data_IF_624027104900
#
_entry.id   IF_624027104900
#
_cell.length_a   1.000
_cell.length_b   1.000
_cell.length_c   1.000
_cell.angle_alpha   90.00
_cell.angle_beta   90.00
_cell.angle_gamma   90.00
#
_symmetry.space_group_name_H-M   'P 1'
#
loop_
_entity.id
_entity.type
_entity.pdbx_description
1 polymer ?
#
# COMPACT_ATOMS: atom_id res chain seq x y z
N UNK A 1 -6.30 12.69 0.16
CA UNK A 1 -5.86 13.93 -0.05
C UNK A 1 -6.73 15.09 -0.41
N UNK A 2 -6.47 14.81 -1.98
CA UNK A 2 -7.14 15.62 -2.77
C UNK A 2 -9.09 15.82 -2.62
N UNK A 3 -9.53 14.97 -2.38
CA UNK A 3 -10.85 15.15 -1.95
C UNK A 3 -11.10 15.78 -0.24
N UNK A 4 -10.02 15.45 0.60
CA UNK A 4 -10.07 16.08 2.23
C UNK A 4 -9.78 17.60 1.90
N UNK A 5 -8.59 18.19 1.11
CA UNK A 5 -8.63 19.56 0.87
C UNK A 5 -10.19 20.19 -0.08
N UNK A 6 -10.54 19.73 -1.14
CA UNK A 6 -11.82 20.20 -1.54
C UNK A 6 -13.07 19.97 -0.45
N UNK A 7 -13.24 18.90 0.64
CA UNK A 7 -14.10 18.91 1.88
C UNK A 7 -13.89 20.29 2.47
N UNK A 8 -12.47 20.47 2.76
CA UNK A 8 -11.50 21.60 3.26
C UNK A 8 -11.75 22.93 3.06
N UNK A 9 -12.39 23.18 1.89
CA UNK A 9 -12.41 23.92 1.15
C UNK A 9 -11.36 24.91 0.63
N UNK A 10 -10.01 23.92 0.16
CA UNK A 10 -9.01 24.20 -0.61
C UNK A 10 -8.87 24.04 -1.86
N UNK A 11 -9.06 24.62 -2.77
CA UNK A 11 -9.14 23.76 -4.14
C UNK A 11 -7.72 24.17 -5.00
N UNK A 12 -6.68 24.85 -4.06
CA UNK A 12 -5.30 25.01 -4.85
C UNK A 12 -4.86 23.67 -4.03
N UNK A 13 -5.10 23.55 -3.08
CA UNK A 13 -4.53 22.21 -2.21
C UNK A 13 -4.97 20.89 -3.14
N UNK A 14 -5.78 20.64 -3.85
CA UNK A 14 -6.97 19.60 -3.89
C UNK A 14 -6.20 19.69 -5.29
N UNK A 15 -6.11 20.42 -6.12
CA UNK A 15 -5.31 20.93 -7.63
C UNK A 15 -3.63 20.19 -7.51
N UNK A 16 -3.03 20.71 -6.35
CA UNK A 16 -1.86 19.99 -6.25
C UNK A 16 -1.98 18.69 -6.08
N UNK A 17 -2.79 17.96 -4.99
CA UNK A 17 -2.54 16.54 -5.01
C UNK A 17 -3.19 16.12 -5.77
N UNK A 18 -3.94 16.30 -6.47
CA UNK A 18 -4.46 15.83 -7.89
C UNK A 18 -3.02 15.96 -9.19
N UNK A 19 -2.31 16.94 -9.37
CA UNK A 19 -1.66 16.88 -10.39
C UNK A 19 -0.27 15.52 -10.11
N UNK A 20 0.12 15.29 -8.41
CA UNK A 20 0.99 14.80 -8.41
C UNK A 20 0.24 12.94 -8.54
N UNK A 21 -1.14 12.70 -8.02
CA UNK A 21 -1.89 11.97 -8.20
C UNK A 21 -1.86 11.62 -10.02
N UNK A 22 -1.88 11.86 -10.93
CA UNK A 22 -1.89 11.78 -12.13
C UNK A 22 -0.77 11.57 -12.75
N UNK A 23 0.60 11.90 -12.19
CA UNK A 23 1.92 11.66 -12.32
C UNK A 23 1.96 10.27 -11.86
N UNK A 24 1.83 9.60 -10.43
CA UNK A 24 1.80 8.78 -10.15
C UNK A 24 0.95 7.60 -10.73
N UNK A 25 -0.20 7.97 -10.94
CA UNK A 25 -1.01 7.24 -12.12
C UNK A 25 -0.35 6.59 -13.46
N UNK A 26 0.52 7.30 -13.74
CA UNK A 26 1.67 6.77 -14.93
C UNK A 26 3.23 6.67 -14.68
N UNK A 27 3.35 6.76 -13.53
CA UNK A 27 4.63 5.53 -13.09
C UNK A 27 3.88 4.28 -13.01
N UNK A 28 2.83 4.08 -11.88
CA UNK A 28 1.98 2.71 -11.66
C UNK A 28 1.77 2.34 -13.20
N UNK A 29 1.32 2.94 -14.57
CA UNK A 29 1.52 2.00 -15.41
C UNK A 29 1.97 1.78 -16.42
N UNK A 30 3.59 2.43 -15.92
CA UNK A 30 4.21 1.96 -16.80
C UNK A 30 5.14 0.55 -16.11
N UNK A 31 5.42 0.65 -14.77
CA UNK A 31 5.67 -0.61 -13.53
C UNK A 31 4.71 -1.77 -13.49
N UNK A 32 3.82 -1.72 -14.60
CA UNK A 32 2.84 -2.35 -14.45
C UNK A 32 2.93 -3.18 -15.75
N UNK A 33 3.00 -2.39 -16.73
CA UNK A 33 3.42 -3.12 -18.10
C UNK A 33 4.91 -4.00 -18.28
N UNK A 34 6.26 -3.26 -17.72
CA UNK A 34 6.84 -3.79 -16.98
C UNK A 34 7.04 -5.17 -16.70
N UNK A 35 6.20 -4.99 -15.43
CA UNK A 35 5.94 -6.62 -15.17
C UNK A 35 4.72 -7.28 -15.09
N UNK A 36 4.38 -7.06 -16.40
CA UNK A 36 3.61 -7.75 -17.47
C UNK A 36 4.53 -8.15 -18.94
N UNK A 37 5.45 -7.49 -19.10
CA UNK A 37 5.98 -8.53 -19.92
C UNK A 37 7.50 -9.47 -19.33
N UNK A 38 7.25 -8.99 -18.15
CA UNK A 38 8.56 -9.92 -17.35
C UNK A 38 7.72 -11.45 -17.49
N UNK A 39 6.42 -11.56 -17.00
CA UNK A 39 5.42 -12.57 -16.67
C UNK A 39 5.45 -13.44 -17.87
N UNK A 40 5.63 -12.54 -19.06
CA UNK A 40 5.74 -13.32 -20.75
C UNK A 40 6.49 -14.04 -20.86
N UNK A 41 8.10 -13.24 -20.64
CA UNK A 41 8.66 -13.59 -20.81
C UNK A 41 9.69 -14.65 -19.65
N UNK A 42 9.14 -14.97 -18.70
CA UNK A 42 9.72 -15.82 -17.31
C UNK A 42 8.57 -15.68 -16.97
N UNK A 43 7.89 -16.72 -16.50
CA UNK A 43 6.35 -16.63 -15.91
C UNK A 43 7.19 -17.27 -14.50
N UNK A 44 7.92 -17.90 -14.81
CA UNK A 44 8.42 -19.11 -13.07
C UNK A 44 9.00 -17.86 -11.99
N UNK A 45 10.52 -17.15 -12.77
CA UNK A 45 10.89 -16.50 -12.10
C UNK A 45 10.46 -15.25 -11.11
N UNK A 46 9.49 -14.75 -12.42
CA UNK A 46 8.65 -13.27 -12.16
C UNK A 46 7.65 -13.56 -10.88
N UNK A 47 6.94 -15.29 -10.88
CA UNK A 47 5.72 -15.43 -10.16
C UNK A 47 6.80 -15.38 -8.53
N UNK A 48 8.29 -16.41 -8.71
CA UNK A 48 8.87 -16.36 -7.45
C UNK A 48 9.35 -14.84 -6.37
N UNK A 49 9.33 -13.91 -7.52
CA UNK A 49 9.74 -12.87 -7.19
C UNK A 49 8.67 -12.32 -6.30
N UNK A 50 7.64 -12.19 -7.33
CA UNK A 50 6.32 -11.56 -6.78
C UNK A 50 6.13 -11.95 -5.03
N UNK A 51 5.93 -13.27 -5.12
CA UNK A 51 5.92 -13.89 -4.21
C UNK A 51 7.18 -13.49 -2.75
N UNK A 52 8.16 -13.47 -3.50
CA UNK A 52 9.38 -13.31 -2.62
C UNK A 52 8.92 -11.66 -1.50
N UNK A 53 8.45 -10.93 -2.31
CA UNK A 53 7.98 -9.48 -1.93
C UNK A 53 6.64 -9.55 -1.58
N UNK A 54 5.95 -10.09 -1.25
CA UNK A 54 4.91 -10.49 -0.66
C UNK A 54 4.76 -11.43 0.85
N UNK A 55 5.90 -12.11 0.82
CA UNK A 55 6.11 -12.63 1.63
C UNK A 55 7.38 -11.56 3.07
N UNK A 56 8.40 -10.66 2.05
CA UNK A 56 8.52 -9.60 2.66
C UNK A 56 7.72 -8.77 3.20
N UNK A 57 6.51 -8.65 3.12
CA UNK A 57 6.09 -7.34 2.83
C UNK A 57 6.17 -6.01 2.11
N UNK A 58 5.22 -5.38 1.53
CA UNK A 58 5.90 -4.21 1.05
C UNK A 58 5.96 -3.36 1.96
N UNK A 59 7.40 -2.94 2.24
CA UNK A 59 7.49 -2.06 3.61
C UNK A 59 7.43 -0.84 2.82
N UNK A 60 6.76 0.33 3.61
CA UNK A 60 6.91 2.06 3.31
C UNK A 60 8.27 2.44 3.02
N UNK A 61 8.47 3.26 2.42
CA UNK A 61 10.11 4.15 2.06
C UNK A 61 10.07 4.56 3.30
N UNK A 62 9.32 5.49 4.08
CA UNK A 62 9.55 6.39 4.82
C UNK A 62 9.28 5.65 6.21
N UNK A 63 9.37 4.37 6.65
CA UNK A 63 9.06 3.43 7.76
C UNK A 63 10.02 3.36 9.02
N UNK A 64 11.34 4.37 8.77
CA UNK A 64 12.32 5.03 9.04
C UNK A 64 12.51 6.21 9.53
N UNK A 65 11.73 6.49 9.34
CA UNK A 65 11.48 8.25 9.23
C UNK A 65 11.91 8.59 10.74
N UNK A 66 12.89 9.13 11.48
CA UNK A 66 13.37 9.95 12.76
C UNK A 66 13.08 11.45 13.01
N UNK A 67 12.74 12.28 13.73
CA UNK A 67 12.83 13.53 13.27
C UNK A 67 13.33 14.17 15.17
N UNK A 68 14.05 13.06 15.52
CA UNK A 68 14.67 13.63 16.94
C UNK A 68 13.93 13.43 18.22
N UNK A 69 12.68 13.22 18.39
CA UNK A 69 11.88 13.13 19.45
C UNK A 69 11.16 11.62 19.48
N UNK A 70 10.61 11.23 18.25
CA UNK A 70 9.59 9.96 18.71
C UNK A 70 10.46 9.10 17.67
N UNK A 71 10.62 7.94 18.46
CA UNK A 71 11.57 6.89 17.73
C UNK A 71 9.78 6.43 17.08
N UNK A 72 8.62 6.09 17.37
CA UNK A 72 7.71 5.52 16.77
C UNK A 72 7.19 6.41 15.71
N UNK A 73 7.19 7.66 15.23
CA UNK A 73 6.65 8.67 14.22
C UNK A 73 6.21 8.03 13.12
N UNK A 74 6.60 7.33 12.39
CA UNK A 74 6.30 6.52 11.41
C UNK A 74 4.90 5.69 12.03
N UNK A 75 5.06 4.82 13.07
CA UNK A 75 3.94 4.55 13.59
C UNK A 75 2.55 5.33 14.12
N UNK A 76 3.30 6.38 14.44
CA UNK A 76 1.63 7.69 14.86
C UNK A 76 1.36 8.09 13.56
N UNK A 77 2.21 8.37 12.40
CA UNK A 77 1.50 8.81 11.21
C UNK A 77 0.51 7.77 10.24
N UNK A 78 1.43 6.89 9.99
CA UNK A 78 0.99 5.87 9.70
C UNK A 78 -0.69 5.39 10.26
N UNK A 79 -0.84 5.42 11.78
CA UNK A 79 -2.44 5.42 12.25
C UNK A 79 -3.16 6.87 12.19
N UNK A 80 -2.35 8.11 11.62
CA UNK A 80 -3.59 8.87 11.67
C UNK A 80 -3.89 8.95 10.40
N UNK A 81 -3.26 8.61 9.01
CA UNK A 81 -3.33 8.07 7.79
C UNK A 81 -4.78 7.09 7.60
N UNK A 82 -4.68 5.67 8.39
CA UNK A 82 -5.48 4.87 8.26
C UNK A 82 -7.03 5.39 9.08
N UNK A 83 -6.85 6.05 10.20
CA UNK A 83 -8.19 6.79 10.20
C UNK A 83 -8.87 7.78 10.09
N UNK A 84 -8.44 8.68 9.05
CA UNK A 84 -8.60 9.52 8.23
C UNK A 84 -9.00 8.77 6.49
N UNK A 85 -8.88 7.21 6.93
CA UNK A 85 -9.36 6.55 5.60
C UNK A 85 -7.97 7.04 3.72
N UNK A 86 -7.23 7.67 4.22
CA UNK A 86 -6.13 8.36 3.01
C UNK A 86 -5.26 7.17 2.49
N UNK A 87 -5.36 6.18 3.27
CA UNK A 87 -4.56 4.98 3.31
C UNK A 87 -4.90 3.51 4.45
N UNK A 88 -5.18 2.74 3.82
CA UNK A 88 -5.67 1.57 4.73
C UNK A 88 -4.94 0.10 4.27
N UNK A 89 -4.88 -0.66 5.46
CA UNK A 89 -5.24 -2.18 5.01
C UNK A 89 -6.00 -2.60 3.74
N UNK A 90 -7.00 -1.84 4.26
CA UNK A 90 -8.20 -2.17 3.31
C UNK A 90 -7.70 -1.77 1.56
N UNK A 91 -7.29 -0.91 1.33
CA UNK A 91 -6.53 -0.18 0.41
C UNK A 91 -5.11 -0.98 -0.08
N UNK A 92 -4.52 -1.75 0.82
CA UNK A 92 -3.29 -2.68 0.76
C UNK A 92 -4.10 -3.72 -0.01
N UNK A 93 -4.99 -4.06 0.34
CA UNK A 93 -5.63 -5.30 -0.02
C UNK A 93 -6.10 -5.32 -1.56
N UNK A 94 -6.98 -4.20 -1.78
CA UNK A 94 -7.20 -3.69 -2.81
C UNK A 94 -6.15 -3.76 -4.08
N UNK A 95 -5.21 -3.12 -3.65
CA UNK A 95 -3.66 -3.03 -4.74
C UNK A 95 -3.13 -4.31 -4.97
N UNK A 96 -3.55 -5.48 -4.17
CA UNK A 96 -3.06 -6.62 -4.44
C UNK A 96 -3.99 -7.36 -5.65
N UNK A 97 -5.35 -7.40 -5.49
CA UNK A 97 -6.12 -7.73 -6.10
C UNK A 97 -6.08 -6.79 -7.70
N UNK A 98 -6.00 -6.00 -7.44
CA UNK A 98 -5.72 -5.56 -8.95
C UNK A 98 -4.59 -6.13 -9.66
N UNK A 99 -3.49 -5.93 -9.21
CA UNK A 99 -2.62 -6.77 -9.75
C UNK A 99 -2.83 -8.03 -10.16
N UNK A 100 -3.27 -8.58 -9.14
CA UNK A 100 -3.45 -10.21 -9.26
C UNK A 100 -4.31 -10.56 -10.73
N UNK A 101 -5.62 -9.22 -10.86
CA UNK A 101 -6.32 -9.54 -12.26
C UNK A 101 -5.48 -9.01 -12.90
N UNK A 102 -5.30 -7.89 -13.15
CA UNK A 102 -4.24 -7.16 -14.37
C UNK A 102 -3.40 -7.65 -14.77
N UNK A 103 -2.61 -8.54 -14.12
CA UNK A 103 -1.19 -9.58 -14.52
C UNK A 103 -2.24 -11.18 -14.88
N UNK A 104 -3.32 -11.20 -14.44
CA UNK A 104 -4.42 -12.38 -14.56
C UNK A 104 -3.38 -13.37 -14.02
N UNK A 105 -2.86 -13.34 -12.61
CA UNK A 105 -1.91 -14.21 -12.33
C UNK A 105 -2.62 -15.78 -11.91
N UNK A 106 -4.41 -15.82 -11.72
CA UNK A 106 -4.70 -16.96 -11.55
C UNK A 106 -5.13 -17.82 -12.68
N UNK A 107 -4.73 -16.88 -13.79
CA UNK A 107 -4.50 -18.04 -15.21
C UNK A 107 -3.78 -18.21 -15.87
N UNK A 108 -2.68 -17.92 -14.95
CA UNK A 108 -0.81 -18.27 -15.33
C UNK A 108 -0.26 -19.69 -15.67
N UNK A 109 -0.68 -20.11 -16.78
CA UNK A 109 -0.02 -21.70 -17.21
C UNK A 109 1.42 -21.74 -17.61
N UNK A 110 1.81 -23.07 -17.34
CA UNK A 110 3.08 -23.46 -17.44
C UNK A 110 3.76 -23.50 -16.18
N UNK A 111 3.66 -22.61 -14.91
CA UNK A 111 4.16 -22.54 -14.02
C UNK A 111 4.97 -24.15 -12.80
N UNK A 112 5.87 -23.99 -13.10
CA UNK A 112 6.52 -25.51 -12.27
C UNK A 112 6.55 -25.43 -10.95
N UNK A 113 7.20 -26.51 -10.35
CA UNK A 113 7.04 -26.97 -8.78
C UNK A 113 7.49 -25.75 -7.61
N UNK A 114 7.60 -24.95 -7.47
CA UNK A 114 7.57 -23.75 -6.36
C UNK A 114 6.79 -22.49 -7.11
N UNK A 115 7.18 -21.89 -8.08
CA UNK A 115 6.46 -21.36 -8.75
C UNK A 115 4.86 -20.99 -8.60
N UNK A 116 4.32 -22.25 -8.77
CA UNK A 116 2.77 -22.74 -8.38
C UNK A 116 2.40 -22.44 -7.03
N UNK A 117 3.10 -23.03 -6.59
CA UNK A 117 2.98 -22.50 -4.91
C UNK A 117 3.16 -21.41 -4.29
N UNK A 118 3.81 -20.11 -5.17
CA UNK A 118 4.27 -18.76 -5.43
C UNK A 118 2.94 -18.52 -5.62
N UNK A 119 2.28 -18.66 -6.90
CA UNK A 119 0.81 -18.50 -7.50
C UNK A 119 -0.31 -18.57 -6.27
N UNK A 120 -0.09 -19.71 -5.96
CA UNK A 120 -1.63 -20.04 -5.40
C UNK A 120 -1.46 -19.20 -3.94
N UNK A 121 0.06 -19.07 -2.89
CA UNK A 121 0.01 -18.21 -2.17
C UNK A 121 -0.02 -16.42 -2.23
N UNK A 122 0.21 -16.05 -3.17
CA UNK A 122 -0.25 -14.56 -3.54
C UNK A 122 -1.57 -14.61 -3.86
N UNK A 123 -2.38 -15.26 -4.82
CA UNK A 123 -3.84 -15.39 -5.15
C UNK A 123 -4.83 -15.72 -3.82
N UNK A 124 -3.86 -16.25 -2.61
CA UNK A 124 -4.77 -16.65 -1.58
C UNK A 124 -4.58 -15.28 -0.81
N UNK A 125 -3.52 -14.42 -0.65
CA UNK A 125 -3.57 -13.55 0.15
C UNK A 125 -4.70 -12.21 0.28
N UNK A 126 -5.29 -12.03 -0.47
CA UNK A 126 -5.87 -10.27 -0.22
C UNK A 126 -7.28 -10.88 0.70
N UNK A 127 -8.01 -12.20 0.71
CA UNK A 127 -8.49 -11.92 1.76
C UNK A 127 -8.10 -12.39 3.56
N UNK A 128 -7.06 -12.44 3.38
CA UNK A 128 -6.37 -12.60 4.49
C UNK A 128 -5.64 -11.24 5.10
N UNK A 129 -5.43 -10.86 3.96
CA UNK A 129 -4.96 -8.82 4.23
C UNK A 129 -6.33 -8.46 5.18
N UNK A 130 -7.38 -8.85 4.36
CA UNK A 130 -8.92 -8.09 4.59
C UNK A 130 -9.15 -8.30 6.24
N UNK A 131 -9.05 -9.67 6.37
CA UNK A 131 -9.58 -10.29 7.92
C UNK A 131 -8.14 -9.61 8.99
N UNK A 132 -7.48 -9.54 8.58
CA UNK A 132 -6.22 -8.81 9.29
C UNK A 132 -7.13 -7.21 9.62
N UNK A 133 -7.36 -6.40 8.64
CA UNK A 133 -7.74 -5.38 9.33
C UNK A 133 -8.59 -4.96 10.01
N UNK A 134 -10.00 -6.25 9.96
CA UNK A 134 -10.91 -5.65 10.97
C UNK A 134 -10.41 -6.38 12.21
N UNK A 135 -9.07 -6.50 12.72
CA UNK A 135 -8.63 -7.14 13.83
C UNK A 135 -8.05 -5.24 14.32
N UNK A 136 -7.55 -4.96 13.75
CA UNK A 136 -6.36 -3.63 13.98
C UNK A 136 -7.42 -2.55 14.55
N UNK A 137 -9.03 -2.42 13.74
CA UNK A 137 -9.70 -1.70 14.13
C UNK A 137 -10.02 -1.54 15.56
N UNK A 138 -9.69 -2.39 16.62
CA UNK A 138 -9.82 -2.72 17.97
C UNK A 138 -9.00 -1.75 18.75
N UNK A 139 -7.97 -0.95 18.27
CA UNK A 139 -6.89 -0.34 19.07
C UNK A 139 -7.56 1.27 19.63
N UNK A 140 -7.34 1.09 20.76
CA UNK A 140 -7.80 2.30 21.50
C UNK A 140 -6.97 3.53 20.97
N UNK A 141 -7.97 4.81 20.95
CA UNK A 141 -7.39 5.70 20.14
C UNK A 141 -6.54 6.55 21.33
N UNK A 142 -5.75 7.05 21.13
CA UNK A 142 -4.46 8.04 22.18
C UNK A 142 -3.87 8.91 21.84
N UNK A 143 -3.37 10.25 22.55
CA UNK A 143 -3.52 11.56 21.85
C UNK A 143 -1.84 11.35 22.07
N UNK A 144 -1.11 12.14 20.87
CA UNK A 144 0.03 11.94 20.14
C UNK A 144 1.04 13.22 20.04
N UNK A 145 1.60 13.74 20.28
CA UNK A 145 2.13 15.17 19.97
C UNK A 145 3.32 15.08 18.69
N UNK A 146 2.83 16.09 17.74
CA UNK A 146 4.14 16.30 16.69
C UNK A 146 4.41 17.44 16.70
N UNK A 147 6.07 16.86 16.32
CA UNK A 147 7.34 18.19 16.27
C UNK A 147 6.21 18.95 15.11
N UNK A 148 6.07 18.77 14.00
CA UNK A 148 6.11 19.16 13.10
C UNK A 148 4.33 20.18 12.92
N UNK A 149 3.96 19.91 13.79
CA UNK A 149 2.99 20.81 14.23
C UNK A 149 3.12 21.70 15.66
N UNK A 150 4.00 21.94 15.69
CA UNK A 150 4.29 22.44 16.86
C UNK A 150 4.10 21.83 18.22
N UNK A 151 4.04 20.88 18.54
CA UNK A 151 3.81 20.06 19.46
C UNK A 151 2.50 19.93 19.84
N UNK A 152 1.42 19.99 18.74
CA UNK A 152 -0.09 19.90 19.13
C UNK A 152 -0.03 18.53 19.59
N UNK A 153 -1.13 17.94 20.12
CA UNK A 153 -1.93 16.58 20.20
C UNK A 153 -2.83 16.60 19.12
N UNK A 154 -2.54 15.28 18.33
CA UNK A 154 -3.91 14.85 17.76
C UNK A 154 -3.85 13.30 17.93
N UNK A 155 -5.21 13.06 17.70
CA UNK A 155 -5.65 11.34 18.35
C UNK A 155 -5.05 10.82 17.00
N UNK A 156 -4.81 10.02 17.54
CA UNK A 156 -3.71 8.54 17.00
C UNK A 156 -4.46 7.72 16.65
#
# INVERSE_FOLDING_TARGET
MARLATEGGDPMLARICGTIAVDEKQHKHIYTRIVEKLLEVDPNATMLAIAHMMKKKIIMPMHLTYYGQDPNIFVHFSAIIERQGIYTSRHYAEILEFFIIRWKLKKLEGLIGEARRAQDYVCGLPPKVRKLESRAKKIEPRQVKFSWIFHKQVIV
#
